data_IF_179450733236
#
_entry.id   IF_179450733236
#
_cell.length_a   1.000
_cell.length_b   1.000
_cell.length_c   1.000
_cell.angle_alpha   90.00
_cell.angle_beta   90.00
_cell.angle_gamma   90.00
#
_symmetry.space_group_name_H-M   'P 1'
#
loop_
_entity.id
_entity.type
_entity.pdbx_description
1 polymer ?
#
# COMPACT_ATOMS: atom_id res chain seq x y z
N UNK A 1 4.75 -16.06 59.07
CA UNK A 1 5.71 -16.03 57.85
C UNK A 1 4.55 -16.18 56.83
N UNK A 2 4.87 -14.98 55.91
CA UNK A 2 3.81 -14.03 54.86
C UNK A 2 4.81 -13.28 54.39
N UNK A 3 4.77 -13.54 52.92
CA UNK A 3 5.42 -12.60 51.73
C UNK A 3 5.62 -13.67 50.79
N UNK A 4 5.16 -13.38 49.45
CA UNK A 4 4.58 -12.24 49.04
C UNK A 4 4.41 -12.76 47.29
N UNK A 5 3.02 -12.57 47.27
CA UNK A 5 2.31 -12.75 46.17
C UNK A 5 2.05 -11.58 45.00
N UNK A 6 2.43 -10.69 44.56
CA UNK A 6 1.90 -9.22 44.07
C UNK A 6 2.62 -9.10 42.56
N UNK A 7 1.24 -8.47 42.16
CA UNK A 7 1.93 -7.34 40.54
C UNK A 7 2.28 -8.04 39.37
N UNK A 8 1.68 -8.63 38.71
CA UNK A 8 1.06 -8.09 37.00
C UNK A 8 -0.13 -7.83 36.79
N UNK A 9 -0.68 -6.86 36.95
CA UNK A 9 -1.94 -6.32 35.93
C UNK A 9 -1.59 -5.02 35.71
N UNK A 10 -0.97 -4.99 34.19
CA UNK A 10 -0.46 -3.66 33.65
C UNK A 10 -1.73 -3.67 32.29
N UNK A 11 -2.29 -2.81 32.63
CA UNK A 11 -3.99 -2.11 31.93
C UNK A 11 -3.65 -2.74 30.39
N UNK A 12 -4.88 -3.98 29.99
CA UNK A 12 -5.29 -3.56 28.37
C UNK A 12 -5.96 -2.45 28.09
N UNK A 13 -5.79 -1.07 27.86
CA UNK A 13 -6.36 -0.20 27.44
C UNK A 13 -6.99 -0.36 25.72
N UNK A 14 -8.03 -0.75 25.85
CA UNK A 14 -8.56 -1.58 24.79
C UNK A 14 -9.12 -0.50 23.80
N UNK A 15 -8.05 0.30 22.98
CA UNK A 15 -9.04 0.46 21.61
C UNK A 15 -10.07 0.12 20.98
N UNK A 16 -11.34 -0.14 21.23
CA UNK A 16 -12.46 -0.36 21.10
C UNK A 16 -12.87 1.01 19.57
N UNK A 17 -12.15 0.37 18.89
CA UNK A 17 -12.62 1.06 17.56
C UNK A 17 -13.79 0.38 17.50
N UNK A 18 -15.04 1.52 17.53
CA UNK A 18 -16.64 1.02 17.71
C UNK A 18 -16.63 0.74 15.95
N UNK A 19 -16.55 -0.59 15.55
CA UNK A 19 -16.76 -0.26 13.74
C UNK A 19 -18.41 -0.07 13.31
N UNK A 20 -19.21 -0.05 14.82
CA UNK A 20 -20.66 0.27 14.19
C UNK A 20 -21.00 1.94 13.79
N UNK A 21 -20.08 2.84 14.11
CA UNK A 21 -20.28 4.48 13.54
C UNK A 21 -19.38 4.51 12.19
N UNK A 22 -19.44 3.45 11.02
CA UNK A 22 -19.08 3.78 10.10
C UNK A 22 -20.46 3.41 9.57
N UNK A 23 -21.67 4.69 8.83
CA UNK A 23 -22.63 4.23 8.36
C UNK A 23 -22.24 3.67 7.04
N UNK A 24 -23.31 2.52 6.84
CA UNK A 24 -23.31 1.94 5.02
C UNK A 24 -23.10 2.99 4.47
N UNK A 25 -21.60 3.30 3.57
CA UNK A 25 -21.48 4.19 2.83
C UNK A 25 -22.06 3.25 1.64
N UNK A 26 -23.25 3.77 0.83
CA UNK A 26 -22.99 3.04 -0.71
C UNK A 26 -21.49 3.73 -1.22
N UNK A 27 -21.10 2.21 -2.14
CA UNK A 27 -19.76 2.90 -2.51
C UNK A 27 -19.39 3.45 -3.36
N UNK A 28 -18.91 4.81 -3.33
CA UNK A 28 -18.66 5.78 -4.64
C UNK A 28 -18.17 5.29 -5.86
N UNK A 29 -17.46 3.75 -5.54
CA UNK A 29 -16.19 3.28 -6.45
C UNK A 29 -17.29 2.67 -7.50
N UNK A 30 -18.62 3.04 -7.55
CA UNK A 30 -19.68 2.47 -8.22
C UNK A 30 -20.07 3.29 -9.57
N UNK A 31 -20.15 4.48 -8.96
CA UNK A 31 -20.90 5.74 -9.58
C UNK A 31 -20.04 6.90 -9.97
N UNK A 32 -18.79 6.76 -9.91
CA UNK A 32 -17.44 7.63 -10.52
C UNK A 32 -18.15 7.64 -12.08
N UNK A 33 -17.91 6.39 -12.99
CA UNK A 33 -17.65 6.32 -14.29
C UNK A 33 -19.41 6.67 -14.85
N UNK A 34 -19.29 7.54 -15.61
CA UNK A 34 -20.69 7.97 -16.82
C UNK A 34 -20.65 7.08 -17.48
N UNK A 35 -21.16 5.79 -16.99
CA UNK A 35 -21.35 4.41 -17.80
C UNK A 35 -22.91 4.84 -18.38
N UNK A 36 -23.63 4.82 -19.86
CA UNK A 36 -24.53 5.05 -20.55
C UNK A 36 -25.66 4.17 -19.73
N UNK A 37 -27.35 4.45 -19.16
CA UNK A 37 -27.91 3.53 -18.70
C UNK A 37 -28.23 2.74 -20.17
N UNK A 38 -28.51 1.70 -20.41
CA UNK A 38 -28.62 0.76 -21.65
C UNK A 38 -27.75 -0.34 -21.78
N UNK A 39 -26.94 -0.78 -21.59
CA UNK A 39 -26.18 -2.47 -21.10
C UNK A 39 -26.60 -2.87 -20.58
N UNK A 40 -27.78 -3.65 -20.91
CA UNK A 40 -27.99 -5.47 -19.81
C UNK A 40 -27.74 -5.97 -21.12
N UNK A 41 -26.69 -6.12 -21.31
CA UNK A 41 -26.37 -7.75 -22.20
C UNK A 41 -26.86 -9.37 -21.57
N UNK A 42 -27.85 -9.74 -22.34
CA UNK A 42 -28.32 -11.13 -22.21
C UNK A 42 -27.54 -12.12 -21.69
N UNK A 43 -27.98 -12.73 -20.53
CA UNK A 43 -26.97 -13.63 -19.54
C UNK A 43 -27.02 -15.39 -20.55
N UNK A 44 -26.27 -15.46 -21.20
CA UNK A 44 -26.17 -16.91 -21.85
C UNK A 44 -25.14 -17.75 -20.85
N UNK A 45 -25.58 -18.99 -20.68
CA UNK A 45 -25.55 -19.72 -19.26
C UNK A 45 -23.95 -20.10 -19.76
N UNK A 46 -23.01 -19.56 -20.07
CA UNK A 46 -21.31 -20.12 -19.67
C UNK A 46 -20.56 -20.17 -18.33
N UNK A 47 -20.46 -20.65 -17.63
CA UNK A 47 -20.15 -20.35 -16.10
C UNK A 47 -18.67 -19.59 -15.80
N UNK A 48 -18.53 -18.93 -16.68
CA UNK A 48 -17.96 -17.70 -16.63
C UNK A 48 -18.94 -16.16 -16.62
N UNK A 49 -19.33 -16.16 -15.02
CA UNK A 49 -19.88 -15.55 -14.40
C UNK A 49 -19.74 -13.94 -14.78
N UNK A 50 -20.47 -12.69 -15.22
CA UNK A 50 -20.20 -11.78 -16.04
C UNK A 50 -19.74 -10.01 -14.83
N UNK A 51 -19.09 -10.37 -13.82
CA UNK A 51 -18.52 -9.19 -12.94
C UNK A 51 -16.80 -9.02 -13.33
N UNK A 52 -15.81 -9.27 -14.34
CA UNK A 52 -15.17 -8.83 -15.20
C UNK A 52 -14.85 -7.64 -16.05
N UNK A 53 -16.10 -7.21 -16.27
CA UNK A 53 -16.66 -6.51 -17.15
C UNK A 53 -15.42 -4.76 -16.67
N UNK A 54 -15.85 -4.53 -15.32
CA UNK A 54 -15.83 -3.64 -14.25
C UNK A 54 -14.03 -3.23 -14.67
N UNK A 55 -13.11 -4.19 -14.12
CA UNK A 55 -11.81 -4.51 -14.63
C UNK A 55 -11.20 -4.62 -16.18
N UNK A 56 -12.38 -4.83 -16.78
CA UNK A 56 -11.67 -4.90 -17.93
C UNK A 56 -11.99 -3.61 -18.56
N UNK A 57 -12.64 -2.60 -17.84
CA UNK A 57 -13.10 -1.36 -18.41
C UNK A 57 -12.01 -0.54 -17.86
N UNK A 58 -11.62 -0.50 -16.88
CA UNK A 58 -10.15 0.02 -15.84
C UNK A 58 -8.93 -0.99 -16.86
N UNK A 59 -9.08 -1.59 -18.25
CA UNK A 59 -8.29 -1.82 -18.73
C UNK A 59 -6.89 -2.78 -17.88
N UNK A 60 -7.65 -3.10 -16.25
CA UNK A 60 -6.78 -4.53 -15.83
C UNK A 60 -7.09 -5.42 -15.88
N UNK A 61 -5.69 -6.01 -16.35
CA UNK A 61 -5.15 -7.90 -16.74
C UNK A 61 -5.27 -8.22 -15.15
N UNK A 62 -6.41 -8.31 -14.24
CA UNK A 62 -5.76 -8.96 -13.01
C UNK A 62 -5.87 -10.55 -13.37
N UNK A 63 -4.53 -11.06 -12.72
CA UNK A 63 -4.02 -12.56 -12.75
C UNK A 63 -4.95 -13.44 -11.38
N UNK A 64 -4.66 -14.38 -11.51
CA UNK A 64 -4.90 -15.07 -10.77
C UNK A 64 -4.11 -15.56 -9.28
N UNK A 65 -4.49 -15.61 -8.39
CA UNK A 65 -3.68 -15.28 -6.96
C UNK A 65 -2.09 -16.31 -7.02
N UNK A 66 -1.00 -16.11 -7.46
CA UNK A 66 -0.16 -17.69 -7.15
C UNK A 66 -0.51 -18.95 -5.99
N UNK A 67 -1.18 -20.13 -6.62
CA UNK A 67 -1.50 -21.15 -5.72
C UNK A 67 -0.33 -20.96 -5.10
N UNK A 68 1.14 -21.22 -4.74
CA UNK A 68 2.00 -21.24 -3.45
C UNK A 68 2.06 -20.52 -2.73
N UNK A 69 1.45 -19.18 -2.92
CA UNK A 69 1.25 -18.07 -1.90
C UNK A 69 -0.47 -17.72 -0.85
N UNK A 70 -1.24 -19.24 -1.36
CA UNK A 70 -2.20 -19.36 -0.54
C UNK A 70 -2.20 -20.27 0.65
N UNK A 71 -1.37 -20.43 0.46
CA UNK A 71 -0.43 -21.57 1.74
C UNK A 71 -0.84 -21.13 3.03
N UNK A 72 -0.54 -19.84 3.58
CA UNK A 72 -0.40 -19.22 4.52
C UNK A 72 -0.93 -17.61 4.29
N UNK A 73 -1.88 -17.12 5.03
CA UNK A 73 -2.17 -16.03 4.95
C UNK A 73 -2.52 -15.24 6.26
N UNK A 74 -1.81 -14.11 6.53
CA UNK A 74 -1.68 -13.43 8.11
C UNK A 74 -2.49 -11.95 7.38
N UNK A 75 -3.65 -11.87 8.81
CA UNK A 75 -4.34 -10.88 8.62
C UNK A 75 -4.02 -9.48 9.53
N UNK A 76 -3.33 -8.33 9.06
CA UNK A 76 -2.89 -7.28 9.33
C UNK A 76 -4.32 -6.54 9.87
N UNK A 77 -4.27 -6.76 11.23
CA UNK A 77 -5.67 -5.37 11.80
C UNK A 77 -5.20 -3.74 11.33
N UNK A 78 -6.37 -3.30 10.97
CA UNK A 78 -6.32 -2.06 11.43
C UNK A 78 -5.49 -1.08 12.30
N UNK A 79 -4.94 -0.47 11.34
CA UNK A 79 -3.52 0.19 12.62
C UNK A 79 -2.83 1.68 11.87
N UNK A 80 -2.61 2.13 12.63
CA UNK A 80 -2.19 3.69 12.61
C UNK A 80 -0.65 3.93 13.00
N UNK A 81 -0.15 5.38 12.94
CA UNK A 81 1.36 5.43 14.05
C UNK A 81 1.12 5.66 15.49
N UNK A 82 -0.17 4.93 15.97
CA UNK A 82 -0.11 5.20 17.68
C UNK A 82 -0.36 3.92 18.01
N UNK A 83 -0.55 2.74 17.20
CA UNK A 83 -0.45 1.73 17.55
C UNK A 83 0.63 1.07 18.20
N UNK A 84 0.70 0.23 19.91
CA UNK A 84 1.59 -0.07 20.64
C UNK A 84 1.99 -1.08 20.31
N UNK A 85 0.51 -1.89 20.44
CA UNK A 85 0.45 -3.33 19.81
C UNK A 85 0.03 -3.92 18.95
N UNK A 86 0.40 -4.44 18.19
CA UNK A 86 -0.18 -4.85 16.91
C UNK A 86 -0.04 -6.29 16.96
N UNK A 87 -1.04 -7.25 17.29
CA UNK A 87 -1.28 -8.83 17.33
C UNK A 87 -1.57 -9.06 15.52
N UNK A 88 -1.04 -9.94 15.07
CA UNK A 88 -0.99 -10.26 13.69
C UNK A 88 -1.89 -11.45 13.55
N UNK A 89 -2.71 -12.28 13.26
CA UNK A 89 -3.08 -13.56 13.11
C UNK A 89 -3.28 -14.19 11.77
N UNK A 90 -3.43 -15.41 11.99
CA UNK A 90 -3.17 -16.56 10.59
C UNK A 90 -4.90 -16.62 10.84
N UNK A 91 -5.27 -16.54 9.71
CA UNK A 91 -6.49 -16.82 9.44
C UNK A 91 -6.25 -17.18 7.52
N UNK A 92 -5.65 -18.01 7.34
CA UNK A 92 -5.13 -18.90 6.06
C UNK A 92 -6.55 -19.58 5.90
N UNK A 93 -7.55 -20.73 6.92
CA UNK A 93 -8.51 -21.06 6.83
C UNK A 93 -9.77 -20.07 6.55
N UNK A 94 -9.52 -19.16 7.18
CA UNK A 94 -11.22 -18.24 6.77
C UNK A 94 -10.88 -17.88 4.88
N UNK A 95 -9.68 -17.18 5.05
CA UNK A 95 -9.36 -16.78 3.61
C UNK A 95 -9.57 -17.83 2.43
N UNK A 96 -9.02 -19.01 2.73
CA UNK A 96 -9.02 -19.69 1.86
C UNK A 96 -11.09 -20.33 1.30
N UNK A 97 -11.58 -20.24 2.06
CA UNK A 97 -13.12 -20.33 2.27
C UNK A 97 -13.59 -19.48 1.95
N UNK A 98 -13.60 -17.81 2.65
CA UNK A 98 -14.19 -16.92 1.54
C UNK A 98 -13.84 -16.87 0.31
N UNK A 99 -12.16 -16.32 -0.16
CA UNK A 99 -11.75 -16.05 -1.03
C UNK A 99 -11.73 -16.66 -2.63
N UNK A 100 -11.53 -17.92 -2.21
CA UNK A 100 -11.11 -19.40 -3.12
C UNK A 100 -10.11 -19.14 -4.05
N UNK A 101 -10.83 -19.23 -5.57
CA UNK A 101 -9.47 -18.26 -6.36
C UNK A 101 -9.99 -17.09 -7.42
N UNK A 102 -10.43 -16.30 -6.67
CA UNK A 102 -10.95 -14.80 -6.76
C UNK A 102 -9.57 -14.28 -7.25
N UNK A 103 -9.53 -13.50 -8.16
CA UNK A 103 -8.12 -13.08 -8.06
C UNK A 103 -8.19 -12.06 -7.46
N UNK A 104 -6.81 -11.53 -7.09
CA UNK A 104 -6.71 -10.52 -6.02
C UNK A 104 -6.92 -9.09 -6.56
N UNK A 105 -7.97 -8.32 -5.91
CA UNK A 105 -7.73 -6.83 -6.44
C UNK A 105 -9.14 -6.78 -7.02
N UNK A 106 -9.85 -7.66 -7.86
CA UNK A 106 -10.84 -7.99 -8.07
C UNK A 106 -11.69 -7.37 -7.08
N UNK A 107 -13.15 -6.61 -7.87
CA UNK A 107 -14.20 -6.21 -7.47
C UNK A 107 -15.07 -7.19 -6.12
N UNK A 108 -14.90 -8.62 -6.95
CA UNK A 108 -15.64 -9.65 -5.82
C UNK A 108 -13.85 -9.66 -4.67
N UNK A 109 -13.15 -10.38 -5.34
CA UNK A 109 -12.15 -10.18 -3.93
C UNK A 109 -12.51 -9.21 -2.80
N UNK A 110 -12.38 -7.38 -3.16
CA UNK A 110 -12.76 -6.89 -1.80
C UNK A 110 -13.89 -7.06 -1.28
N UNK A 111 -15.08 -7.40 -1.82
CA UNK A 111 -15.98 -7.25 -1.46
C UNK A 111 -16.48 -9.10 -0.38
N UNK A 112 -16.02 -9.80 -1.00
CA UNK A 112 -16.00 -10.85 -0.26
C UNK A 112 -15.27 -11.06 0.99
N UNK A 113 -13.83 -10.10 0.71
CA UNK A 113 -13.06 -10.08 1.88
C UNK A 113 -13.70 -9.12 2.83
N UNK A 114 -14.34 -8.06 2.32
CA UNK A 114 -14.54 -6.83 3.85
C UNK A 114 -15.56 -7.58 4.40
N UNK A 115 -15.83 -8.63 3.62
CA UNK A 115 -17.68 -9.44 4.38
C UNK A 115 -16.96 -10.06 4.82
N UNK A 116 -15.61 -10.61 4.99
CA UNK A 116 -15.16 -11.75 6.10
C UNK A 116 -15.57 -11.18 7.66
N UNK A 117 -15.57 -12.09 8.38
CA UNK A 117 -15.37 -11.99 9.49
C UNK A 117 -14.00 -11.51 10.23
N UNK A 118 -13.69 -10.64 10.58
CA UNK A 118 -12.15 -10.42 11.27
C UNK A 118 -12.07 -10.85 11.92
N UNK A 119 -10.67 -11.23 12.71
CA UNK A 119 -10.07 -12.03 13.92
C UNK A 119 -10.64 -10.86 14.83
N UNK A 120 -10.72 -10.81 16.18
CA UNK A 120 -10.75 -9.86 17.15
C UNK A 120 -9.91 -10.65 18.44
N UNK A 121 -9.09 -9.47 18.73
CA UNK A 121 -8.12 -9.53 19.81
C UNK A 121 -8.83 -10.31 20.87
N UNK A 122 -9.45 -11.04 21.22
CA UNK A 122 -10.53 -11.47 22.23
C UNK A 122 -10.25 -12.46 22.55
N UNK A 123 -9.59 -13.32 21.58
CA UNK A 123 -9.25 -14.79 21.76
C UNK A 123 -10.42 -15.56 21.81
N UNK A 124 -11.93 -15.32 21.34
CA UNK A 124 -13.10 -16.13 20.84
C UNK A 124 -12.94 -16.43 19.55
N UNK A 125 -11.68 -15.68 18.43
CA UNK A 125 -11.92 -16.57 16.88
C UNK A 125 -11.16 -17.75 17.16
N UNK A 126 -11.38 -18.42 15.66
CA UNK A 126 -10.45 -19.65 15.07
C UNK A 126 -9.41 -18.66 14.85
N UNK A 127 -9.02 -17.86 14.68
CA UNK A 127 -7.84 -17.35 14.07
C UNK A 127 -7.03 -17.45 15.15
N UNK A 128 -5.58 -17.84 15.49
CA UNK A 128 -4.55 -17.67 16.15
C UNK A 128 -3.77 -16.18 15.74
N UNK A 129 -3.20 -15.78 16.95
CA UNK A 129 -2.01 -14.78 16.91
C UNK A 129 -0.89 -15.31 16.59
N UNK A 130 -0.22 -15.27 15.34
CA UNK A 130 0.72 -15.57 14.64
C UNK A 130 1.71 -14.80 14.99
N UNK A 131 1.74 -13.27 14.71
CA UNK A 131 2.69 -12.53 15.52
C UNK A 131 2.60 -11.48 16.60
N UNK A 132 3.21 -11.15 17.39
CA UNK A 132 2.78 -9.98 18.41
C UNK A 132 4.26 -8.90 17.88
N UNK A 133 3.30 -7.87 17.70
CA UNK A 133 4.43 -6.52 17.45
C UNK A 133 3.95 -5.60 18.41
N UNK A 134 5.09 -5.11 18.86
CA UNK A 134 5.42 -4.36 20.30
C UNK A 134 6.12 -3.07 19.61
N UNK A 135 5.95 -1.85 19.35
CA UNK A 135 6.16 -0.52 18.78
C UNK A 135 6.39 -0.28 20.59
N UNK A 136 7.27 0.96 20.53
CA UNK A 136 8.19 1.77 22.12
C UNK A 136 7.15 2.55 21.97
N UNK A 137 6.61 2.97 23.10
CA UNK A 137 5.81 3.62 23.46
C UNK A 137 6.35 5.20 23.18
N UNK A 138 5.94 6.31 22.96
CA UNK A 138 6.26 7.66 22.62
C UNK A 138 7.13 8.17 23.67
N UNK A 139 6.30 7.57 24.64
CA UNK A 139 7.00 8.30 25.92
C UNK A 139 8.45 7.71 26.19
N UNK A 140 8.78 6.41 26.05
CA UNK A 140 10.18 6.19 25.86
C UNK A 140 11.02 6.63 24.90
N UNK A 141 10.66 7.20 23.72
CA UNK A 141 11.43 7.79 22.86
C UNK A 141 11.97 9.48 23.44
N UNK A 142 11.15 10.09 24.73
CA UNK A 142 11.32 11.23 24.95
C UNK A 142 12.54 11.36 25.89
N UNK A 143 12.84 9.62 26.51
CA UNK A 143 14.17 9.84 27.60
C UNK A 143 15.47 10.65 26.48
N UNK A 144 16.12 11.48 26.94
CA UNK A 144 17.71 11.23 26.76
C UNK A 144 18.36 10.09 27.16
N UNK A 145 18.01 8.83 26.29
CA UNK A 145 19.11 8.36 26.43
C UNK A 145 20.38 8.69 26.37
N UNK A 146 21.41 8.72 27.66
CA UNK A 146 22.48 8.90 28.34
C UNK A 146 23.46 8.54 27.19
N UNK A 147 24.14 8.97 26.24
CA UNK A 147 25.01 8.81 25.44
C UNK A 147 25.85 7.33 25.54
N UNK A 148 25.70 6.71 24.26
CA UNK A 148 26.46 5.62 24.37
C UNK A 148 27.52 5.29 24.88
N UNK A 149 27.87 4.97 26.50
CA UNK A 149 29.10 4.85 26.87
C UNK A 149 30.47 4.43 25.75
N UNK A 150 31.08 5.45 25.10
CA UNK A 150 32.36 5.40 24.12
C UNK A 150 33.17 4.03 25.04
N UNK A 151 33.14 3.00 24.07
CA UNK A 151 34.21 1.61 24.39
C UNK A 151 35.18 2.73 24.53
N UNK A 152 36.14 1.98 25.80
CA UNK A 152 37.58 2.17 25.87
C UNK A 152 38.65 1.67 25.27
N UNK A 153 38.56 2.92 23.94
CA UNK A 153 39.47 2.90 23.21
C UNK A 153 41.17 2.89 24.20
N UNK A 154 41.37 1.84 24.27
CA UNK A 154 42.89 1.41 24.79
C UNK A 154 44.07 3.01 24.13
N UNK A 155 44.26 3.71 24.68
CA UNK A 155 44.60 4.95 24.36
C UNK A 155 46.41 4.34 24.94
N UNK A 156 47.62 3.76 24.21
CA UNK A 156 48.16 4.29 24.61
C UNK A 156 48.69 5.16 24.26
N UNK A 157 49.86 5.09 25.51
CA UNK A 157 50.88 6.80 25.46
C UNK A 157 51.69 7.36 24.22
N UNK A 158 51.03 8.61 23.94
CA UNK A 158 52.45 9.06 23.22
C UNK A 158 52.73 10.56 23.82
N UNK A 159 53.61 11.43 24.58
CA UNK A 159 54.04 12.58 25.19
C UNK A 159 54.86 13.35 24.29
N UNK A 160 54.61 14.39 23.93
CA UNK A 160 55.08 15.50 23.15
C UNK A 160 54.52 16.79 22.75
N UNK A 161 55.37 17.94 23.45
CA UNK A 161 55.25 19.21 23.31
C UNK A 161 54.43 19.61 22.56
N UNK A 162 53.92 21.04 22.94
CA UNK A 162 53.88 22.51 23.10
C UNK A 162 53.69 23.27 21.84
N UNK A 163 53.43 24.36 22.36
CA UNK A 163 53.23 25.52 21.16
C UNK A 163 51.91 25.90 21.13
N UNK A 164 51.83 27.33 21.50
CA UNK A 164 51.05 29.02 21.32
C UNK A 164 49.91 29.29 21.29
N UNK A 165 49.03 29.23 22.26
CA UNK A 165 48.22 30.99 22.13
C UNK A 165 48.25 31.48 20.65
N UNK A 166 46.95 31.51 20.52
CA UNK A 166 46.37 32.73 19.99
C UNK A 166 44.59 33.28 20.03
N UNK A 167 44.87 33.84 20.59
CA UNK A 167 42.93 34.57 21.14
C UNK A 167 42.64 35.92 20.12
N UNK A 168 41.73 35.45 20.20
CA UNK A 168 40.55 36.65 19.24
C UNK A 168 39.31 35.71 20.03
N UNK A 169 38.45 37.01 20.78
CA UNK A 169 37.94 37.98 20.83
C UNK A 169 36.86 38.14 19.45
N UNK A 170 35.39 37.78 20.65
CA UNK A 170 33.86 38.41 21.00
C UNK A 170 33.87 38.60 19.54
N UNK A 171 32.81 38.55 19.14
CA UNK A 171 31.31 39.63 18.43
C UNK A 171 30.38 38.79 17.84
N UNK A 172 29.61 39.52 19.21
CA UNK A 172 28.11 39.15 19.65
C UNK A 172 27.40 39.88 18.32
N UNK A 173 26.53 39.38 17.37
CA UNK A 173 25.28 39.29 16.72
C UNK A 173 24.15 38.58 16.81
N UNK A 174 23.16 39.69 17.65
CA UNK A 174 21.84 39.12 17.80
C UNK A 174 21.30 38.20 16.52
N UNK A 175 20.84 36.57 17.14
CA UNK A 175 20.18 36.00 16.11
C UNK A 175 18.61 36.00 16.87
N UNK A 176 17.73 36.69 15.97
CA UNK A 176 16.29 36.60 16.48
C UNK A 176 15.93 34.99 16.80
N UNK A 177 15.10 35.08 17.89
CA UNK A 177 14.81 33.58 18.38
C UNK A 177 13.44 33.45 17.76
N UNK A 178 13.42 32.62 16.27
CA UNK A 178 12.67 32.31 15.65
C UNK A 178 12.08 30.65 16.68
N UNK A 179 11.05 30.56 17.30
CA UNK A 179 11.18 29.23 18.03
C UNK A 179 10.41 28.66 17.24
N UNK A 180 11.53 28.04 16.45
CA UNK A 180 11.43 26.23 15.58
C UNK A 180 11.42 25.61 16.91
N UNK A 181 10.36 24.74 17.28
CA UNK A 181 10.15 23.69 18.22
C UNK A 181 11.02 22.62 17.52
N UNK A 182 12.82 22.53 17.24
CA UNK A 182 12.99 21.45 17.32
C UNK A 182 12.84 20.15 18.40
N UNK A 183 11.43 19.46 18.03
CA UNK A 183 11.33 18.49 18.62
C UNK A 183 12.05 17.97 18.09
N UNK A 184 13.28 16.70 18.60
CA UNK A 184 14.11 15.80 18.26
C UNK A 184 13.01 14.71 17.74
N UNK A 185 13.03 14.98 16.14
CA UNK A 185 12.72 13.77 15.23
C UNK A 185 12.88 12.46 15.64
N UNK A 186 12.10 11.66 16.75
CA UNK A 186 12.52 10.27 17.27
C UNK A 186 12.50 9.35 16.69
N UNK A 187 13.25 8.23 16.20
CA UNK A 187 13.16 6.80 15.57
C UNK A 187 11.84 6.26 16.54
N UNK A 188 11.32 5.28 15.72
CA UNK A 188 10.05 4.70 16.40
C UNK A 188 11.06 3.17 16.14
N UNK A 189 11.24 2.75 17.37
CA UNK A 189 11.77 1.12 17.29
C UNK A 189 10.23 -0.04 17.69
N UNK A 190 10.57 -0.86 17.26
CA UNK A 190 9.27 -2.12 17.51
C UNK A 190 10.04 -3.55 17.16
N UNK A 191 9.81 -4.35 18.03
CA UNK A 191 9.46 -5.73 17.84
C UNK A 191 8.56 -6.49 17.50
N UNK A 192 9.17 -7.12 16.34
CA UNK A 192 8.30 -8.41 15.50
C UNK A 192 8.40 -9.72 15.87
N UNK A 193 7.57 -10.34 16.67
CA UNK A 193 7.69 -11.87 17.42
C UNK A 193 6.84 -12.19 16.73
N UNK A 194 7.51 -13.66 16.52
CA UNK A 194 6.58 -15.22 15.88
C UNK A 194 6.28 -15.69 17.03
N UNK A 195 4.79 -15.73 17.63
CA UNK A 195 3.76 -17.27 18.35
C UNK A 195 4.61 -18.44 17.74
N UNK A 196 5.12 -18.87 18.32
CA UNK A 196 4.87 -20.83 18.56
C UNK A 196 5.41 -21.04 19.08
N UNK A 197 4.98 -22.77 20.05
CA UNK A 197 4.89 -23.42 21.24
C UNK A 197 6.56 -23.65 21.41
N UNK A 198 7.81 -23.73 20.32
CA UNK A 198 8.67 -23.62 20.03
C UNK A 198 9.63 -23.15 19.36
N UNK A 199 10.54 -21.98 19.60
CA UNK A 199 11.87 -21.56 18.85
C UNK A 199 11.33 -20.22 18.38
N UNK A 200 10.72 -19.26 18.66
CA UNK A 200 10.28 -17.88 18.37
C UNK A 200 10.91 -17.33 17.51
N UNK A 201 10.71 -16.43 16.00
CA UNK A 201 11.95 -15.93 15.40
C UNK A 201 11.30 -14.37 16.12
N UNK A 202 12.70 -13.66 16.15
CA UNK A 202 12.68 -12.04 16.75
C UNK A 202 13.05 -11.27 15.84
N UNK A 203 12.81 -10.33 15.00
CA UNK A 203 12.85 -9.11 14.19
C UNK A 203 12.61 -7.81 15.03
N UNK A 204 13.94 -6.67 15.10
CA UNK A 204 13.86 -5.98 15.21
C UNK A 204 13.73 -5.19 14.36
N UNK A 205 12.80 -3.81 14.55
CA UNK A 205 12.25 -2.74 13.56
C UNK A 205 12.92 -1.72 13.74
N UNK A 206 13.63 -0.33 12.99
CA UNK A 206 13.65 0.75 13.39
C UNK A 206 13.33 1.54 12.66
N UNK A 207 12.16 2.59 12.39
CA UNK A 207 11.59 3.19 11.58
C UNK A 207 11.91 4.37 11.81
N UNK A 208 12.84 5.53 11.03
CA UNK A 208 12.90 6.93 11.11
C UNK A 208 11.86 7.66 11.25
N UNK A 209 12.11 8.60 11.98
CA UNK A 209 10.72 9.27 12.02
C UNK A 209 10.49 10.67 10.73
N UNK A 210 9.18 11.12 10.85
CA UNK A 210 8.71 11.37 9.52
C UNK A 210 9.26 12.91 9.34
N UNK A 211 9.56 13.60 8.47
CA UNK A 211 9.54 15.22 8.39
C UNK A 211 10.93 15.80 8.02
N UNK A 212 12.11 15.68 7.83
CA UNK A 212 13.17 16.44 7.55
C UNK A 212 13.68 16.78 6.16
N UNK A 213 13.35 15.91 5.13
CA UNK A 213 13.94 16.06 3.47
C UNK A 213 12.34 15.22 2.58
N UNK A 214 12.16 15.70 1.64
CA UNK A 214 11.83 15.06 0.79
C UNK A 214 12.30 13.36 0.36
N UNK A 215 11.39 12.70 0.40
CA UNK A 215 12.55 11.07 0.48
C UNK A 215 12.65 11.06 -1.19
N UNK A 216 14.05 11.20 -1.47
CA UNK A 216 14.79 10.91 -2.32
C UNK A 216 14.92 9.36 -3.00
N UNK A 217 15.36 9.23 -4.12
CA UNK A 217 16.21 7.34 -3.93
C UNK A 217 16.83 7.02 -3.31
N UNK A 218 16.88 6.38 -2.93
CA UNK A 218 17.92 5.26 -2.38
C UNK A 218 17.96 5.59 -0.39
N UNK A 219 16.47 6.22 -0.03
CA UNK A 219 16.34 6.89 1.22
C UNK A 219 16.27 5.42 1.78
N UNK A 220 16.87 5.06 2.91
CA UNK A 220 16.71 3.95 4.03
C UNK A 220 15.07 4.48 4.73
N UNK A 221 13.79 3.86 4.45
CA UNK A 221 12.70 3.88 4.93
C UNK A 221 12.60 3.14 6.25
N UNK A 222 13.45 1.91 6.55
CA UNK A 222 13.39 1.21 7.68
C UNK A 222 14.56 0.81 7.98
N UNK A 223 15.45 0.21 9.18
CA UNK A 223 16.10 -1.25 9.25
C UNK A 223 15.55 -2.35 10.04
N UNK A 224 15.87 -3.47 9.39
CA UNK A 224 15.18 -4.62 10.27
C UNK A 224 16.84 -5.38 11.07
N UNK A 225 16.75 -5.78 12.17
CA UNK A 225 17.61 -6.46 12.50
C UNK A 225 17.09 -8.01 13.03
N UNK A 226 17.32 -8.89 12.33
CA UNK A 226 16.92 -10.04 12.64
C UNK A 226 18.16 -10.97 14.02
N UNK A 227 17.41 -11.63 14.74
CA UNK A 227 17.72 -11.34 16.34
C UNK A 227 18.93 -12.45 15.72
N UNK A 228 18.84 -13.78 15.08
CA UNK A 228 19.68 -14.99 14.81
C UNK A 228 21.38 -13.96 14.03
N UNK A 229 20.78 -12.63 13.51
CA UNK A 229 22.23 -12.50 12.78
C UNK A 229 22.87 -11.22 13.63
N UNK A 230 21.48 -10.69 14.09
CA UNK A 230 22.22 -9.17 14.85
C UNK A 230 22.35 -8.34 13.29
N UNK A 231 22.03 -8.65 12.27
CA UNK A 231 22.99 -7.92 11.40
C UNK A 231 21.74 -6.67 10.73
N UNK A 232 21.95 -5.14 10.62
CA UNK A 232 21.33 -4.24 10.48
C UNK A 232 21.24 -4.49 8.93
N UNK A 233 19.90 -4.21 8.57
CA UNK A 233 19.65 -4.89 6.86
C UNK A 233 18.31 -3.45 6.51
N UNK A 234 19.28 -2.72 5.74
CA UNK A 234 18.04 -1.28 5.42
C UNK A 234 17.47 -1.82 4.60
N UNK A 235 15.75 -1.03 4.32
CA UNK A 235 15.23 -1.13 3.79
C UNK A 235 14.77 0.20 2.92
N UNK A 236 15.86 0.34 2.05
CA UNK A 236 15.64 1.40 0.49
C UNK A 236 14.73 1.65 -0.18
N UNK A 237 14.11 2.87 -0.24
CA UNK A 237 13.32 3.28 -1.09
C UNK A 237 13.98 3.55 -2.28
N UNK A 238 13.14 3.68 -3.25
CA UNK A 238 12.69 3.99 -4.90
C UNK A 238 11.80 4.17 -5.52
N UNK A 239 11.85 5.15 -6.64
CA UNK A 239 10.85 5.32 -7.70
C UNK A 239 10.80 4.72 -9.17
N UNK A 240 10.83 3.88 -9.75
CA UNK A 240 10.91 3.50 -11.04
C UNK A 240 9.97 3.77 -11.37
N UNK A 241 8.57 4.01 -11.03
CA UNK A 241 7.43 4.13 -11.63
C UNK A 241 7.36 6.10 -11.65
N UNK A 242 6.54 6.03 -12.62
CA UNK A 242 5.60 7.35 -12.57
C UNK A 242 5.01 7.63 -11.47
N UNK A 243 4.66 8.77 -10.99
CA UNK A 243 3.52 8.72 -10.26
C UNK A 243 1.66 8.52 -10.61
N UNK A 244 1.62 8.49 -10.25
CA UNK A 244 0.30 7.70 -10.53
C UNK A 244 -0.81 9.26 -10.26
N UNK A 245 -1.21 9.58 -11.26
CA UNK A 245 -2.37 11.07 -11.46
C UNK A 245 -3.62 10.73 -11.10
N UNK A 246 -4.79 10.82 -10.18
CA UNK A 246 -6.09 10.82 -10.49
C UNK A 246 -6.43 12.09 -10.00
N UNK A 247 -7.62 12.05 -9.73
CA UNK A 247 -9.10 13.27 -9.25
C UNK A 247 -8.29 13.57 -8.21
N UNK A 248 -8.26 12.75 -7.52
CA UNK A 248 -7.40 12.79 -6.21
C UNK A 248 -6.19 12.91 -5.56
N UNK A 249 -5.30 13.25 -6.59
CA UNK A 249 -4.11 13.91 -6.42
C UNK A 249 -2.96 13.05 -7.11
N UNK A 250 -1.78 13.03 -6.87
CA UNK A 250 -0.73 12.48 -7.06
C UNK A 250 -0.24 11.09 -6.44
N UNK A 251 -0.41 10.19 -5.96
CA UNK A 251 0.42 8.97 -5.57
C UNK A 251 1.71 8.51 -6.72
N UNK A 252 2.93 8.78 -5.43
CA UNK A 252 3.86 8.25 -5.83
C UNK A 252 3.46 6.55 -5.54
N UNK A 253 4.77 5.24 -6.45
CA UNK A 253 4.77 4.41 -6.06
C UNK A 253 6.10 4.03 -5.85
N UNK A 254 6.05 4.12 -4.66
CA UNK A 254 7.74 3.46 -3.88
C UNK A 254 7.78 1.62 -4.59
N UNK A 255 8.77 1.28 -4.73
CA UNK A 255 9.52 -0.04 -4.55
C UNK A 255 10.41 -0.02 -3.18
N UNK A 256 10.40 -0.97 -2.20
CA UNK A 256 11.47 -0.93 -1.64
C UNK A 256 12.51 -2.13 -1.57
N UNK A 257 12.82 -2.03 -1.40
CA UNK A 257 14.43 -3.08 -1.66
C UNK A 257 15.45 -3.27 -0.38
N UNK A 258 15.68 -4.71 -0.03
CA UNK A 258 16.72 -5.21 0.84
C UNK A 258 17.18 -6.48 0.55
N UNK A 259 18.84 -6.41 0.95
CA UNK A 259 19.50 -6.98 0.97
C UNK A 259 20.05 -8.38 2.39
N UNK A 260 19.75 -9.24 2.56
CA UNK A 260 19.83 -10.23 3.51
C UNK A 260 21.00 -10.55 3.68
N UNK A 261 21.61 -10.83 5.00
CA UNK A 261 22.70 -11.56 5.53
C UNK A 261 22.70 -12.85 4.23
N UNK A 262 23.58 -13.10 3.75
CA UNK A 262 23.80 -14.57 2.77
C UNK A 262 23.55 -14.13 1.30
N UNK A 263 23.24 -12.45 1.14
CA UNK A 263 23.19 -12.66 -0.59
C UNK A 263 21.85 -12.21 -1.15
N UNK A 264 21.31 -12.86 -0.92
CA UNK A 264 19.36 -12.71 -0.90
C UNK A 264 18.88 -10.98 -1.35
N UNK A 265 18.50 -10.63 -2.63
CA UNK A 265 18.03 -9.23 -2.67
C UNK A 265 16.18 -9.19 -2.87
N UNK A 266 15.49 -9.00 -1.71
CA UNK A 266 14.38 -8.92 -1.88
C UNK A 266 13.65 -7.68 -2.49
N UNK A 267 12.54 -7.25 -3.37
CA UNK A 267 12.13 -6.34 -3.51
C UNK A 267 10.36 -6.15 -3.02
N UNK A 268 9.64 -5.57 -2.08
CA UNK A 268 8.30 -5.01 -2.93
C UNK A 268 8.15 -4.33 -3.73
N UNK A 269 7.40 -4.24 -4.61
CA UNK A 269 6.95 -3.72 -6.00
C UNK A 269 5.57 -3.39 -5.91
N UNK A 270 5.34 -2.20 -5.91
CA UNK A 270 3.32 -1.91 -6.64
C UNK A 270 3.66 -1.95 -8.22
N UNK A 271 2.37 -2.26 -8.78
CA UNK A 271 2.32 -2.37 -10.14
C UNK A 271 0.82 -1.59 -10.42
N UNK A 272 0.48 -0.38 -10.43
CA UNK A 272 -0.94 0.22 -10.70
C UNK A 272 -1.63 -0.23 -11.30
N UNK A 273 -1.11 -0.47 -12.77
CA UNK A 273 -1.69 -0.55 -14.04
C UNK A 273 -2.02 -2.23 -13.72
N UNK A 274 -1.69 -3.04 -13.04
CA UNK A 274 -1.85 -5.02 -13.84
C UNK A 274 -2.37 -4.94 -12.19
N UNK A 275 -1.40 -5.03 -11.14
CA UNK A 275 -2.46 -4.99 -10.16
C UNK A 275 -3.12 -4.12 -9.04
N UNK A 276 -3.13 -2.46 -9.35
CA UNK A 276 -3.70 -1.81 -8.69
C UNK A 276 -2.81 -1.57 -7.64
N UNK A 277 -3.55 -0.17 -7.11
CA UNK A 277 -2.66 0.35 -6.08
C UNK A 277 -2.86 0.10 -4.87
N UNK A 278 -3.49 -0.66 -4.37
CA UNK A 278 -3.58 -1.25 -3.25
C UNK A 278 -2.73 -2.98 -3.01
N UNK A 279 -1.73 -2.97 -3.76
CA UNK A 279 -0.95 -4.56 -3.62
C UNK A 279 -0.13 -4.16 -4.06
N UNK A 280 1.10 -4.69 -2.95
CA UNK A 280 2.56 -5.16 -3.00
C UNK A 280 3.35 -6.30 -2.98
N UNK A 281 3.90 -6.39 -4.02
CA UNK A 281 4.00 -8.30 -4.03
C UNK A 281 5.89 -8.14 -3.97
N UNK A 282 6.08 -9.04 -2.95
CA UNK A 282 7.40 -9.03 -2.45
C UNK A 282 8.38 -9.93 -3.85
N UNK A 283 9.19 -9.46 -4.37
CA UNK A 283 10.03 -10.53 -5.15
C UNK A 283 11.14 -10.75 -4.98
N UNK A 284 11.91 -11.98 -5.32
CA UNK A 284 13.09 -12.30 -4.77
C UNK A 284 13.93 -12.16 -5.83
N UNK A 285 15.05 -11.15 -6.56
CA UNK A 285 15.75 -10.55 -6.97
C UNK A 285 16.64 -11.74 -7.77
N UNK A 286 17.27 -12.49 -8.79
CA UNK A 286 18.27 -12.89 -8.93
C UNK A 286 19.78 -12.94 -8.55
N UNK A 287 20.34 -13.35 -7.87
CA UNK A 287 21.43 -12.72 -7.51
C UNK A 287 22.54 -12.43 -8.48
N UNK A 288 23.00 -10.94 -8.46
CA UNK A 288 23.46 -9.99 -9.58
C UNK A 288 24.96 -10.83 -9.42
N UNK A 289 25.27 -11.69 -10.11
CA UNK A 289 26.45 -13.03 -10.26
C UNK A 289 27.24 -11.86 -10.40
N UNK A 290 28.17 -11.87 -8.82
CA UNK A 290 29.41 -10.92 -9.08
C UNK A 290 30.48 -11.41 -10.25
N UNK A 291 30.78 -10.84 -11.26
CA UNK A 291 31.68 -10.80 -12.26
C UNK A 291 33.29 -11.46 -11.51
N UNK A 292 33.23 -12.94 -11.49
CA UNK A 292 33.83 -13.83 -11.48
C UNK A 292 34.43 -15.25 -12.53
N UNK A 293 34.66 -14.89 -13.26
CA UNK A 293 35.52 -15.96 -14.14
C UNK A 293 35.21 -17.62 -14.29
N UNK A 294 34.01 -17.29 -14.63
CA UNK A 294 33.40 -19.27 -15.62
C UNK A 294 32.42 -19.33 -15.57
N UNK A 295 31.82 -19.05 -16.42
CA UNK A 295 31.99 -19.74 -17.87
C UNK A 295 31.18 -20.98 -17.44
N UNK A 296 30.07 -21.36 -17.12
CA UNK A 296 29.08 -22.33 -17.72
C UNK A 296 27.41 -22.10 -17.90
N UNK A 297 27.20 -21.33 -19.09
CA UNK A 297 25.97 -21.90 -19.92
C UNK A 297 24.52 -22.33 -19.11
N UNK A 298 24.19 -21.41 -18.00
CA UNK A 298 22.94 -21.04 -17.50
C UNK A 298 22.17 -19.62 -18.40
N UNK A 299 22.18 -19.46 -19.56
CA UNK A 299 21.67 -19.16 -20.26
C UNK A 299 20.48 -19.43 -21.12
N UNK A 300 20.59 -21.22 -20.81
CA UNK A 300 20.12 -21.79 -21.96
C UNK A 300 18.18 -22.03 -21.36
N UNK A 301 17.83 -21.72 -20.20
CA UNK A 301 16.78 -21.95 -19.30
C UNK A 301 15.53 -21.37 -20.29
N UNK A 302 15.63 -20.79 -21.60
CA UNK A 302 14.23 -20.06 -22.14
C UNK A 302 13.87 -20.71 -23.21
N UNK A 303 15.00 -21.61 -24.06
CA UNK A 303 14.31 -22.34 -25.53
C UNK A 303 14.22 -23.76 -25.60
N UNK A 304 13.52 -24.18 -24.13
CA UNK A 304 13.32 -25.44 -24.40
C UNK A 304 11.40 -25.55 -24.12
N UNK A 305 11.13 -23.86 -23.61
CA UNK A 305 9.18 -23.66 -23.33
C UNK A 305 9.16 -23.16 -25.83
N UNK A 306 9.99 -22.99 -26.21
CA UNK A 306 8.94 -22.82 -27.25
C UNK A 306 8.74 -24.44 -28.10
N UNK A 307 9.40 -25.40 -27.87
CA UNK A 307 9.83 -26.31 -28.53
C UNK A 307 8.08 -27.14 -28.11
N UNK A 308 8.02 -27.09 -27.30
CA UNK A 308 7.37 -27.85 -26.60
C UNK A 308 5.72 -27.64 -26.95
N UNK A 309 5.27 -26.31 -27.59
CA UNK A 309 4.08 -25.88 -28.22
C UNK A 309 3.40 -26.01 -29.43
N UNK A 310 4.42 -26.73 -30.20
CA UNK A 310 4.36 -26.78 -31.70
C UNK A 310 4.06 -28.49 -32.10
N UNK A 311 4.41 -28.85 -31.16
CA UNK A 311 4.45 -31.01 -31.37
C UNK A 311 3.55 -31.76 -30.97
N UNK A 312 2.30 -31.24 -31.07
CA UNK A 312 1.14 -32.27 -31.38
C UNK A 312 -0.13 -31.65 -32.69
N UNK A 313 0.34 -31.88 -33.36
CA UNK A 313 -0.43 -31.80 -34.84
C UNK A 313 -0.11 -32.78 -35.53
N UNK A 314 0.16 -34.08 -35.74
CA UNK A 314 0.03 -34.92 -36.09
C UNK A 314 -0.63 -36.68 -36.36
N UNK A 315 -2.16 -37.01 -36.62
CA UNK A 315 -2.30 -38.03 -37.60
C UNK A 315 -4.09 -37.76 -38.01
N UNK A 316 -3.74 -37.17 -39.08
CA UNK A 316 -5.00 -37.63 -39.66
C UNK A 316 -4.93 -37.45 -41.36
N UNK A 317 -4.00 -38.30 -42.14
CA UNK A 317 -4.21 -38.64 -43.59
C UNK A 317 -5.42 -38.26 -44.44
N UNK A 318 -6.07 -37.75 -45.36
CA UNK A 318 -6.74 -37.23 -46.24
C UNK A 318 -7.04 -36.42 -47.71
N UNK A 319 -6.55 -36.76 -48.53
CA UNK A 319 -7.18 -36.54 -50.08
C UNK A 319 -7.36 -35.48 -50.54
N UNK A 320 -6.40 -34.57 -51.20
CA UNK A 320 -6.72 -33.55 -52.40
C UNK A 320 -7.92 -33.63 -53.09
N UNK A 321 -8.10 -31.93 -53.16
CA UNK A 321 -8.75 -31.67 -54.49
C UNK A 321 -8.24 -29.92 -55.09
N UNK A 322 -7.88 -30.14 -55.96
CA UNK A 322 -7.88 -29.08 -56.88
C UNK A 322 -7.77 -27.49 -56.78
N UNK A 323 -7.27 -26.70 -56.96
CA UNK A 323 -7.14 -25.68 -58.39
C UNK A 323 -8.39 -24.51 -58.35
N UNK A 324 -7.77 -23.23 -58.07
CA UNK A 324 -7.78 -22.17 -59.36
C UNK A 324 -7.82 -20.77 -58.24
N UNK A 325 -6.87 -20.34 -59.22
CA UNK A 325 -6.96 -19.22 -59.55
C UNK A 325 -6.80 -17.61 -58.13
N UNK A 326 -6.01 -16.70 -58.55
CA UNK A 326 -5.48 -15.60 -59.21
C UNK A 326 -6.46 -14.60 -58.28
N UNK A 327 -5.81 -13.45 -57.17
CA UNK A 327 -5.64 -12.29 -57.15
C UNK A 327 -5.15 -11.77 -56.53
N UNK A 328 -3.78 -11.05 -56.82
CA UNK A 328 -2.77 -9.98 -56.18
C UNK A 328 -3.37 -9.14 -56.30
N UNK A 329 -3.16 -8.77 -54.41
CA UNK A 329 -3.76 -7.44 -54.14
C UNK A 329 -2.53 -7.49 -53.15
N UNK A 330 -1.10 -6.93 -53.09
CA UNK A 330 -0.35 -6.66 -52.63
C UNK A 330 -0.65 -5.05 -52.06
N UNK A 331 -1.44 -5.44 -51.20
CA UNK A 331 -1.06 -4.07 -50.01
C UNK A 331 0.10 -4.31 -48.98
N UNK A 332 0.94 -3.37 -49.59
CA UNK A 332 2.02 -3.12 -49.00
C UNK A 332 1.57 -2.74 -47.36
N UNK A 333 1.42 -3.35 -46.30
CA UNK A 333 0.81 -3.27 -44.98
C UNK A 333 2.72 -2.56 -44.66
N UNK A 334 2.71 -1.08 -44.59
CA UNK A 334 3.78 -0.74 -43.30
C UNK A 334 4.30 -1.17 -42.05
N UNK A 335 4.60 -2.33 -42.08
CA UNK A 335 5.16 -2.95 -40.59
C UNK A 335 5.47 -2.01 -39.79
N UNK A 336 5.15 -1.04 -39.22
CA UNK A 336 5.89 -0.04 -38.18
C UNK A 336 5.54 -0.86 -37.26
N UNK A 337 6.82 -1.23 -37.27
CA UNK A 337 7.32 -2.33 -35.90
C UNK A 337 7.77 -1.10 -34.77
N UNK A 338 6.70 -1.02 -33.99
CA UNK A 338 7.01 -0.13 -32.99
C UNK A 338 8.05 -1.19 -32.06
N UNK A 339 8.96 -1.68 -32.19
CA UNK A 339 9.80 -1.57 -30.79
C UNK A 339 10.13 -0.57 -30.02
N UNK A 340 9.19 -0.63 -28.98
CA UNK A 340 9.49 -0.07 -28.32
C UNK A 340 10.13 -0.16 -27.27
N UNK A 341 11.39 0.83 -27.08
CA UNK A 341 12.62 0.60 -26.53
C UNK A 341 12.05 -0.10 -24.72
N UNK A 342 12.72 -2.17 -25.38
CA UNK A 342 12.35 -2.73 -24.31
C UNK A 342 13.36 -2.24 -23.34
N UNK A 343 14.72 -1.88 -23.16
CA UNK A 343 15.31 -1.09 -22.20
C UNK A 343 15.23 -0.07 -21.37
N UNK A 344 13.73 0.41 -20.99
CA UNK A 344 13.48 0.93 -19.94
C UNK A 344 12.49 0.15 -18.99
N UNK A 345 12.10 -0.75 -19.43
CA UNK A 345 11.69 -1.88 -18.07
C UNK A 345 12.54 -2.40 -17.25
N UNK A 346 12.56 -2.89 -15.98
CA UNK A 346 12.96 -2.64 -15.18
C UNK A 346 13.33 -4.47 -15.06
N UNK A 347 14.47 -4.96 -15.33
CA UNK A 347 14.84 -6.08 -15.50
C UNK A 347 13.69 -7.68 -14.51
N UNK A 348 13.49 -7.61 -13.47
CA UNK A 348 12.29 -8.18 -12.40
C UNK A 348 11.48 -7.49 -12.23
N UNK A 349 10.12 -7.37 -13.23
CA UNK A 349 8.89 -7.10 -12.57
C UNK A 349 7.99 -8.18 -12.25
N UNK A 350 7.33 -8.27 -11.13
CA UNK A 350 6.58 -9.12 -10.99
C UNK A 350 4.76 -9.22 -11.36
N UNK A 351 4.90 -8.04 -12.20
CA UNK A 351 3.49 -8.17 -13.17
C UNK A 351 4.00 -8.80 -14.58
N UNK A 352 5.32 -9.41 -14.56
CA UNK A 352 5.37 -10.62 -15.70
C UNK A 352 5.41 -12.10 -15.24
N UNK A 353 4.65 -12.74 -16.25
CA UNK A 353 4.22 -13.98 -15.55
C UNK A 353 5.17 -14.78 -15.74
N UNK A 354 6.23 -14.62 -16.44
CA UNK A 354 7.66 -15.69 -16.13
C UNK A 354 7.94 -15.24 -14.61
N UNK A 355 8.15 -14.39 -14.33
CA UNK A 355 8.76 -14.14 -12.60
C UNK A 355 7.74 -14.56 -11.73
N UNK A 356 6.37 -14.91 -12.16
CA UNK A 356 5.87 -15.81 -10.98
C UNK A 356 6.58 -16.68 -9.67
N UNK A 357 7.54 -17.07 -10.25
CA UNK A 357 8.21 -18.33 -9.59
C UNK A 357 9.25 -17.25 -8.57
N UNK A 358 9.29 -16.16 -8.76
CA UNK A 358 10.56 -15.29 -7.87
C UNK A 358 9.36 -14.54 -6.48
N UNK A 359 8.18 -14.60 -6.53
CA UNK A 359 7.07 -13.80 -5.92
C UNK A 359 6.99 -14.59 -4.54
N UNK A 360 7.69 -13.48 -3.52
CA UNK A 360 7.59 -14.57 -2.22
C UNK A 360 6.64 -14.77 -1.55
N UNK A 361 6.23 -13.12 -1.15
CA UNK A 361 4.42 -13.00 -0.72
C UNK A 361 3.84 -11.84 -1.46
N UNK A 362 2.71 -11.63 -1.19
CA UNK A 362 1.73 -10.70 -1.42
C UNK A 362 1.13 -9.79 -0.63
N UNK A 363 1.27 -8.70 -0.29
CA UNK A 363 0.17 -7.74 0.53
C UNK A 363 -0.89 -6.97 -0.39
N UNK A 364 -1.78 -7.34 0.22
CA UNK A 364 -3.12 -6.65 -0.19
C UNK A 364 -3.67 -5.47 0.83
N UNK A 365 -3.99 -4.36 0.48
CA UNK A 365 -4.83 -3.28 1.78
C UNK A 365 -6.17 -2.94 1.31
N UNK A 366 -7.48 -3.57 2.13
CA UNK A 366 -8.52 -3.79 2.23
C UNK A 366 -9.46 -1.94 2.23
N UNK A 367 -8.48 -1.19 2.52
CA UNK A 367 -9.32 0.22 2.96
C UNK A 367 -10.02 0.15 1.83
N UNK A 368 -10.97 1.36 2.40
CA UNK A 368 -11.95 1.86 0.87
C UNK A 368 -11.34 2.99 0.38
N UNK A 369 -9.97 3.46 0.80
CA UNK A 369 -9.03 4.48 -0.21
C UNK A 369 -8.57 3.87 -1.65
N UNK A 370 -8.10 5.01 -2.55
CA UNK A 370 -7.71 4.57 -3.43
C UNK A 370 -5.89 4.61 -3.79
N UNK A 371 -5.35 4.25 -2.32
CA UNK A 371 -3.92 4.62 -1.86
C UNK A 371 -3.45 3.97 -0.87
N UNK A 372 -2.46 3.06 -0.29
CA UNK A 372 -1.82 3.26 0.70
C UNK A 372 -1.34 3.80 1.64
N UNK A 373 -1.98 5.58 1.02
CA UNK A 373 -1.49 6.72 1.69
C UNK A 373 -2.33 7.38 2.62
N UNK A 374 -3.28 5.95 3.05
CA UNK A 374 -4.52 6.35 4.21
C UNK A 374 -3.52 5.96 5.40
N UNK A 375 -4.63 7.00 6.57
CA UNK A 375 -3.76 7.13 7.74
C UNK A 375 -3.84 6.02 8.80
N UNK A 376 -4.28 4.94 8.06
CA UNK A 376 -4.75 3.60 8.61
C UNK A 376 -3.77 2.17 7.80
N UNK A 377 -3.59 1.22 8.28
CA UNK A 377 -3.51 0.22 6.85
C UNK A 377 -4.01 -1.25 7.57
N UNK A 378 -5.17 -1.58 6.97
CA UNK A 378 -5.53 -2.99 7.17
C UNK A 378 -5.30 -3.90 5.69
N UNK A 379 -4.82 -5.03 6.18
CA UNK A 379 -5.27 -6.26 4.78
C UNK A 379 -4.89 -7.70 5.18
N UNK A 380 -4.54 -8.38 3.99
CA UNK A 380 -4.13 -9.79 3.59
C UNK A 380 -2.91 -9.88 3.36
N UNK A 381 -2.11 -10.17 4.13
CA UNK A 381 -0.50 -10.68 3.81
C UNK A 381 -0.21 -12.93 2.99
N UNK A 382 -0.47 -12.44 2.34
CA UNK A 382 -0.08 -14.21 1.40
C UNK A 382 1.17 -14.53 1.41
N UNK A 383 1.77 -15.55 2.10
CA UNK A 383 3.15 -16.19 2.32
C UNK A 383 3.06 -16.97 1.29
N UNK A 384 4.36 -17.54 1.05
CA UNK A 384 4.76 -18.73 0.34
C UNK A 384 4.96 -20.10 1.47
N UNK A 385 4.16 -20.82 1.17
CA UNK A 385 4.44 -22.49 1.85
C UNK A 385 6.29 -22.03 2.77
N UNK A 386 5.62 -22.89 3.33
CA UNK A 386 7.14 -22.97 4.33
C UNK A 386 8.20 -22.38 4.12
N UNK A 387 7.84 -21.22 4.21
CA UNK A 387 8.71 -20.20 4.65
C UNK A 387 9.74 -20.62 5.93
N UNK A 388 11.06 -20.12 5.88
CA UNK A 388 11.73 -20.18 7.36
C UNK A 388 11.39 -18.89 8.53
N UNK A 389 10.72 -19.59 9.82
CA UNK A 389 10.41 -18.81 10.90
C UNK A 389 10.86 -17.21 10.72
N UNK A 390 12.29 -17.57 11.04
CA UNK A 390 12.94 -15.85 10.84
C UNK A 390 12.63 -14.94 9.49
N UNK A 391 12.81 -15.77 8.13
CA UNK A 391 12.33 -15.42 7.15
C UNK A 391 11.42 -14.42 7.03
N UNK A 392 10.24 -15.49 7.45
CA UNK A 392 8.47 -14.66 7.08
C UNK A 392 8.51 -13.70 8.50
N UNK A 393 9.15 -13.48 9.54
CA UNK A 393 9.26 -12.38 10.56
C UNK A 393 9.76 -11.29 9.70
N UNK A 394 11.07 -11.50 9.35
CA UNK A 394 11.55 -10.42 8.21
C UNK A 394 10.73 -9.79 7.25
N UNK A 395 9.82 -10.67 6.82
CA UNK A 395 8.44 -10.29 5.49
C UNK A 395 7.75 -8.88 6.47
N UNK A 396 7.32 -9.74 7.36
CA UNK A 396 6.47 -9.14 8.12
C UNK A 396 6.92 -7.64 8.80
N UNK A 397 8.16 -7.60 9.07
CA UNK A 397 8.74 -6.51 9.28
C UNK A 397 9.07 -5.59 8.44
N UNK A 398 9.87 -5.86 7.29
CA UNK A 398 9.60 -5.46 5.88
C UNK A 398 8.57 -4.89 5.62
N UNK A 399 7.22 -5.47 5.67
CA UNK A 399 5.83 -4.99 5.38
C UNK A 399 5.39 -3.96 6.19
N UNK A 400 5.70 -4.11 7.67
CA UNK A 400 5.66 -2.95 8.82
C UNK A 400 6.34 -1.36 8.51
N UNK A 401 7.15 -1.39 8.01
CA UNK A 401 8.34 -0.07 7.41
C UNK A 401 7.56 0.32 6.32
N UNK A 402 7.37 -0.47 5.52
CA UNK A 402 6.52 0.33 4.10
C UNK A 402 5.88 0.64 4.51
N UNK A 403 4.56 -0.12 4.95
CA UNK A 403 3.25 0.59 5.51
C UNK A 403 3.17 1.96 6.30
N UNK A 404 4.46 2.09 6.86
CA UNK A 404 4.79 3.01 7.86
C UNK A 404 5.21 4.86 6.91
N UNK A 405 6.22 3.99 5.92
CA UNK A 405 6.52 4.90 5.24
C UNK A 405 5.25 5.43 4.40
N UNK A 406 5.01 4.65 3.17
CA UNK A 406 3.49 4.94 2.81
C UNK A 406 2.20 6.10 3.27
N UNK A 407 2.19 5.64 4.69
CA UNK A 407 1.33 6.47 5.36
C UNK A 407 1.67 7.75 5.18
N UNK A 408 3.32 7.84 5.23
CA UNK A 408 3.85 9.20 5.37
C UNK A 408 3.84 9.94 4.36
N UNK A 409 3.96 9.71 2.90
CA UNK A 409 3.60 9.97 1.97
C UNK A 409 2.78 10.32 1.55
N UNK A 410 2.04 11.78 1.95
CA UNK A 410 1.11 12.60 1.64
C UNK A 410 0.94 12.90 0.67
N UNK A 411 -0.54 12.64 0.09
CA UNK A 411 -0.79 13.30 -1.31
C UNK A 411 -0.70 14.56 -1.17
N UNK A 412 0.26 15.39 -1.65
CA UNK A 412 -0.16 16.76 -1.32
C UNK A 412 -1.19 17.24 -2.37
N UNK A 413 -1.96 17.80 -1.66
CA UNK A 413 -3.93 18.25 -2.14
C UNK A 413 -3.00 19.17 -3.09
N UNK A 414 -3.21 19.16 -4.52
CA UNK A 414 -3.33 20.09 -5.16
C UNK A 414 -3.25 21.58 -5.21
N UNK A 415 -2.75 22.42 -4.90
CA UNK A 415 -2.70 23.16 -4.13
C UNK A 415 -3.14 23.64 -5.69
N UNK A 416 -5.03 24.33 -5.86
CA UNK A 416 -5.40 24.76 -6.59
C UNK A 416 -4.94 25.52 -7.23
N UNK A 417 -4.22 25.86 -8.28
CA UNK A 417 -3.52 27.68 -8.18
C UNK A 417 -4.87 28.14 -8.50
N UNK A 418 -4.98 29.17 -7.63
CA UNK A 418 -6.23 29.87 -7.72
C UNK A 418 -5.43 30.87 -9.41
N UNK A 419 -6.75 31.04 -10.17
CA UNK A 419 -6.35 31.01 -11.35
C UNK A 419 -6.35 32.77 -11.06
N UNK A 420 -4.90 33.13 -11.06
CA UNK A 420 -5.04 34.59 -11.19
C UNK A 420 -4.98 35.11 -12.44
N UNK A 421 -6.44 35.06 -12.55
CA UNK A 421 -7.04 35.55 -14.19
C UNK A 421 -8.86 35.74 -13.91
N UNK A 422 -8.99 36.41 -12.93
CA UNK A 422 -10.76 36.91 -12.55
C UNK A 422 -10.76 37.84 -11.72
N UNK A 423 -10.08 38.33 -12.21
CA UNK A 423 -10.07 40.17 -11.43
C UNK A 423 -9.99 41.29 -12.17
N UNK A 424 -10.41 40.86 -13.29
CA UNK A 424 -10.89 42.23 -14.48
C UNK A 424 -12.43 41.94 -15.32
N UNK A 425 -13.26 41.59 -14.61
CA UNK A 425 -14.37 41.63 -15.29
C UNK A 425 -15.88 42.50 -14.56
N UNK A 426 -15.57 43.20 -13.04
CA UNK A 426 -16.82 43.84 -12.87
C UNK A 426 -16.84 45.05 -13.51
N UNK A 427 -18.20 45.34 -13.97
CA UNK A 427 -19.29 45.91 -14.58
C UNK A 427 -18.87 47.51 -14.44
N UNK A 428 -19.45 48.30 -15.76
CA UNK A 428 -19.95 49.41 -15.70
C UNK A 428 -21.41 48.80 -16.52
N UNK A 429 -22.18 48.63 -15.75
CA UNK A 429 -23.70 48.54 -16.63
C UNK A 429 -24.51 49.24 -15.54
N UNK A 430 -25.39 50.31 -15.99
CA UNK A 430 -26.12 51.28 -15.53
C UNK A 430 -27.23 50.87 -15.15
N UNK A 431 -27.70 51.89 -13.96
CA UNK A 431 -28.85 51.70 -12.79
C UNK A 431 -29.95 52.25 -13.85
N UNK A 432 -30.81 51.53 -14.04
CA UNK A 432 -32.35 51.78 -13.58
C UNK A 432 -33.51 51.47 -12.81
N UNK A 433 -33.81 53.33 -12.70
CA UNK A 433 -35.10 53.43 -11.69
C UNK A 433 -36.17 52.34 -10.82
N UNK A 434 -36.10 52.04 -10.29
CA UNK A 434 -37.45 51.99 -9.68
C UNK A 434 -38.31 52.29 -8.42
N UNK A 435 -39.50 52.74 -8.66
CA UNK A 435 -39.98 53.90 -8.33
C UNK A 435 -41.22 53.09 -7.09
N UNK A 436 -41.11 54.02 -6.11
CA UNK A 436 -42.04 54.27 -4.61
C UNK A 436 -43.34 53.04 -4.59
N UNK A 437 -43.77 53.17 -4.17
CA UNK A 437 -45.25 53.00 -3.35
C UNK A 437 -45.50 52.57 -1.96
N UNK A 438 -45.91 52.99 -0.99
CA UNK A 438 -46.87 52.92 -0.16
C UNK A 438 -47.32 51.55 0.75
N UNK A 439 -46.50 51.60 1.91
CA UNK A 439 -47.35 52.03 3.14
C UNK A 439 -49.02 51.80 3.47
N UNK A 440 -49.11 50.47 4.18
CA UNK A 440 -50.33 50.86 5.04
C UNK A 440 -49.99 49.74 5.96
N UNK A 441 -51.09 50.62 7.57
CA UNK A 441 -50.65 49.95 8.86
C UNK A 441 -51.61 48.80 9.48
N UNK A 442 -50.79 48.25 10.36
CA UNK A 442 -51.68 47.56 11.99
C UNK A 442 -52.70 46.52 11.59
N UNK A 443 -52.83 46.07 13.39
CA UNK A 443 -53.63 45.19 13.53
C UNK A 443 -53.88 43.61 13.35
N UNK A 444 -54.06 42.93 14.17
CA UNK A 444 -54.20 42.65 15.85
C UNK A 444 -53.88 41.40 16.03
N UNK A 445 -53.95 41.10 17.11
CA UNK A 445 -53.36 39.94 18.02
C UNK A 445 -54.65 38.88 17.59
N UNK A 446 -53.38 37.60 17.87
CA UNK A 446 -54.05 36.55 18.75
C UNK A 446 -53.66 34.79 18.92
N UNK A 447 -52.87 34.49 19.61
CA UNK A 447 -52.48 33.05 19.98
C UNK A 447 -53.78 32.56 20.42
N UNK A 448 -54.03 30.96 20.76
CA UNK A 448 -53.52 29.91 20.62
C UNK A 448 -54.45 29.08 19.64
N UNK A 449 -53.68 27.96 19.66
CA UNK A 449 -53.80 26.05 19.88
C UNK A 449 -53.96 25.58 18.60
N UNK A 450 -53.19 23.99 19.29
CA UNK A 450 -53.25 23.05 18.28
C UNK A 450 -54.34 23.07 17.91
N UNK A 451 -54.28 21.68 16.81
CA UNK A 451 -53.80 20.37 17.00
C UNK A 451 -53.17 19.64 15.56
N UNK A 452 -52.60 18.07 15.81
CA UNK A 452 -52.60 16.62 15.51
C UNK A 452 -52.25 16.89 13.63
N UNK A 453 -51.15 16.01 13.90
CA UNK A 453 -50.82 14.79 12.67
C UNK A 453 -51.45 14.89 11.69
N UNK A 454 -50.64 13.85 10.37
CA UNK A 454 -50.39 13.32 9.36
C UNK A 454 -49.87 13.94 8.38
N UNK A 455 -48.84 13.21 7.88
CA UNK A 455 -48.36 12.64 6.64
C UNK A 455 -48.55 13.29 5.56
N UNK A 456 -47.38 13.63 4.86
CA UNK A 456 -47.19 14.13 3.32
C UNK A 456 -46.64 13.48 2.51
N UNK A 457 -47.71 12.23 2.58
CA UNK A 457 -47.46 11.27 0.89
C UNK A 457 -48.32 12.49 -0.35
N UNK A 458 -47.32 12.53 -1.10
CA UNK A 458 -47.82 12.69 -2.61
C UNK A 458 -48.07 14.21 -3.28
N UNK A 459 -46.97 14.34 -3.99
CA UNK A 459 -47.55 15.31 -5.38
C UNK A 459 -47.08 15.73 -5.71
N UNK A 460 -46.15 15.37 -7.24
CA UNK A 460 -45.45 15.64 -8.22
C UNK A 460 -45.96 15.52 -9.36
N UNK A 461 -46.40 15.96 -10.42
CA UNK A 461 -47.20 15.56 -11.30
C UNK A 461 -48.12 16.50 -12.57
N UNK A 462 -47.45 17.65 -13.04
CA UNK A 462 -47.93 18.12 -14.07
C UNK A 462 -47.31 19.65 -14.12
N UNK A 463 -46.53 19.41 -15.61
CA UNK A 463 -45.94 20.81 -16.47
C UNK A 463 -46.03 20.60 -17.70
N UNK A 464 -47.75 21.27 -17.98
CA UNK A 464 -47.70 21.62 -19.88
C UNK A 464 -47.78 23.13 -19.72
N UNK A 465 -46.93 23.53 -20.31
CA UNK A 465 -46.76 24.76 -21.06
C UNK A 465 -45.86 24.56 -21.79
#
# INVERSE_FOLDING_TARGET
MGTASAIYTAATSYMTVDHRAYPFYPHPAIHGFNVPPGVYLSSSSSSSSPPDQHEALQGRKLRPTPRRLTGRTLYLPSHDGQVTHLPIYDFTREYRQAVRDEPLGSSRFKTTFGLMRKPVGDGRGASEVSYLVDFEPPEARMSPSSPPAEFPTGAGKTKGSSGTRRRRKSSSSSSSAASSSLGGHVTTHATVRRRMLYGGAEVGLAIPPRGTVAVGDGDVACTITPASTGAVVPLVTSYPLRPTVSKFGSSRNPWFTFTLPGGRTLQWQVHPVEHGLLRYTLVELPRQGGNGAGGVDDDRWWEDEKDRSSSSSSSSSGEEMKQTTRSATRQRRKRSGNTSSDKDKPPFSASQGRNQHLIRAIYHNVGLGFSLSQPFSEGALLLENDMDPEFEAVVVASLLGLLWRARGEECKPRKNSKSEGSALARKKSVSVVSVDEKEWASADSSSPSSPERRGLLGKILRRMS
#
